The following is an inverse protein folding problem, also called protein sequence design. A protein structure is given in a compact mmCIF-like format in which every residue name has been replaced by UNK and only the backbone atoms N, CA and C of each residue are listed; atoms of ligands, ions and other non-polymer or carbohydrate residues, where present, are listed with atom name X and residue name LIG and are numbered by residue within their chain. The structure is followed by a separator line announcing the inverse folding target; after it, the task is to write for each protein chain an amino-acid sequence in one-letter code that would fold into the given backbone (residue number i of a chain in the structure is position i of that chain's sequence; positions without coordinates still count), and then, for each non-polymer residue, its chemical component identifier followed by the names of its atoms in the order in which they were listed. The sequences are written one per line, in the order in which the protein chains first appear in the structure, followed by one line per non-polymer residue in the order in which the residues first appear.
data_IF_686049806248
#
_entry.id   IF_686049806248
#
_cell.length_a   1.000
_cell.length_b   1.000
_cell.length_c   1.000
_cell.angle_alpha   90.00
_cell.angle_beta   90.00
_cell.angle_gamma   90.00
#
_symmetry.space_group_name_H-M   'P 1'
#
loop_
_entity.id
_entity.type
_entity.pdbx_description
1 polymer ?
#
# COMPACT_ATOMS: atom_id res chain seq x y z
N UNK A 1 -6.07 -11.18 14.89
CA UNK A 1 -4.59 -10.77 15.10
C UNK A 1 -3.88 -9.38 14.47
N UNK A 2 -2.97 -8.68 15.39
CA UNK A 2 -2.83 -7.34 14.77
C UNK A 2 -1.64 -7.70 13.54
N UNK A 3 -1.84 -6.26 13.03
CA UNK A 3 -0.92 -5.57 11.91
C UNK A 3 -0.23 -4.46 12.46
N UNK A 4 1.01 -4.33 12.26
CA UNK A 4 2.23 -3.64 12.76
C UNK A 4 2.55 -3.10 11.62
N UNK A 5 2.30 -1.53 11.18
CA UNK A 5 3.00 -1.32 9.93
C UNK A 5 4.90 -0.10 10.48
N UNK A 6 5.41 -0.43 9.81
CA UNK A 6 6.54 0.36 10.29
C UNK A 6 7.39 0.99 8.97
N UNK A 7 7.19 2.72 9.31
CA UNK A 7 7.60 3.90 8.55
C UNK A 7 8.86 3.98 8.65
N UNK A 8 9.67 4.19 7.71
CA UNK A 8 11.28 4.75 7.70
C UNK A 8 11.39 5.74 6.38
N UNK A 9 11.26 5.48 5.30
CA UNK A 9 11.89 6.07 3.97
C UNK A 9 10.62 7.12 3.77
N UNK A 10 9.41 7.08 3.31
CA UNK A 10 8.93 8.26 3.17
C UNK A 10 7.38 8.34 4.04
N UNK A 11 7.05 9.60 4.67
CA UNK A 11 6.44 9.69 5.94
C UNK A 11 4.82 9.17 5.66
N UNK A 12 4.02 8.80 4.46
CA UNK A 12 3.08 7.82 4.48
C UNK A 12 3.30 6.58 3.79
N UNK A 13 4.05 5.80 3.18
CA UNK A 13 4.54 4.66 3.14
C UNK A 13 4.84 4.24 3.57
N UNK A 14 4.56 2.39 3.87
CA UNK A 14 4.62 1.88 5.41
C UNK A 14 6.39 1.20 4.44
N UNK A 15 7.41 0.91 5.08
CA UNK A 15 8.57 0.42 4.42
C UNK A 15 8.56 -0.98 4.66
N UNK A 16 7.56 -1.81 5.91
CA UNK A 16 7.06 -3.03 6.22
C UNK A 16 6.11 -3.39 6.99
N UNK A 17 5.27 -4.83 7.12
CA UNK A 17 4.54 -4.66 7.93
C UNK A 17 4.78 -6.24 8.37
N UNK A 18 4.57 -6.20 9.42
CA UNK A 18 4.41 -7.58 10.67
C UNK A 18 2.96 -8.21 10.96
N UNK A 19 2.67 -8.95 10.34
CA UNK A 19 1.60 -9.73 10.62
C UNK A 19 1.63 -11.31 10.80
N UNK A 20 1.30 -12.02 11.75
CA UNK A 20 1.14 -13.03 12.43
C UNK A 20 2.36 -13.82 12.80
N UNK A 21 3.51 -12.68 13.41
CA UNK A 21 4.93 -13.21 13.59
C UNK A 21 5.62 -13.11 12.33
N UNK A 22 4.85 -12.94 11.07
CA UNK A 22 6.07 -12.64 10.20
C UNK A 22 5.72 -11.20 9.31
N UNK A 23 7.40 -11.07 9.12
CA UNK A 23 8.06 -9.57 8.48
C UNK A 23 7.60 -9.43 7.39
N UNK A 24 7.11 -8.39 6.12
CA UNK A 24 6.68 -8.55 5.19
C UNK A 24 7.54 -7.10 4.91
N UNK A 25 8.26 -6.90 3.64
CA UNK A 25 8.79 -5.88 2.68
C UNK A 25 7.44 -5.28 2.06
N UNK A 26 7.31 -4.22 2.00
CA UNK A 26 6.47 -2.95 1.01
C UNK A 26 7.30 -2.32 -0.05
N UNK A 27 7.30 -2.95 -1.53
CA UNK A 27 7.43 -2.04 -2.33
C UNK A 27 6.80 -1.59 -3.13
N UNK A 28 6.69 0.30 -2.97
CA UNK A 28 6.05 1.09 -3.41
C UNK A 28 6.69 1.60 -4.54
N UNK A 29 5.62 2.15 -5.96
CA UNK A 29 5.81 2.85 -7.11
C UNK A 29 6.65 4.53 -6.59
N UNK A 30 6.78 5.57 -7.32
CA UNK A 30 7.54 6.32 -7.13
C UNK A 30 6.30 7.29 -6.25
N UNK A 31 5.13 7.05 -6.74
CA UNK A 31 4.23 7.52 -5.71
C UNK A 31 3.72 7.67 -4.68
N UNK A 32 3.91 5.87 -3.81
CA UNK A 32 3.89 5.53 -3.10
C UNK A 32 2.52 4.38 -2.50
N UNK A 33 2.16 4.12 -3.57
CA UNK A 33 1.20 3.12 -4.05
C UNK A 33 2.36 1.71 -3.86
N UNK A 34 1.57 0.64 -3.07
CA UNK A 34 2.43 -0.78 -3.09
C UNK A 34 1.70 -1.27 -3.92
N UNK A 35 3.54 -1.81 -4.82
CA UNK A 35 3.27 -2.53 -6.05
C UNK A 35 3.83 -4.34 -5.94
N UNK A 36 4.33 -4.31 -4.80
CA UNK A 36 4.88 -6.36 -3.61
C UNK A 36 4.88 -6.14 -2.42
N UNK A 37 4.65 -7.13 -1.87
CA UNK A 37 4.10 -7.46 -0.24
C UNK A 37 5.59 -9.03 -0.48
N UNK A 38 6.46 -8.58 -0.25
CA UNK A 38 7.70 -9.35 0.12
C UNK A 38 7.82 -10.01 1.56
N UNK A 39 7.58 -11.09 1.90
CA UNK A 39 8.39 -12.34 2.70
C UNK A 39 9.61 -12.08 3.01
N UNK A 40 9.95 -11.31 4.24
CA UNK A 40 11.33 -10.88 4.12
C UNK A 40 12.37 -12.34 4.84
N UNK A 41 11.90 -13.28 4.79
CA UNK A 41 12.38 -14.64 5.40
C UNK A 41 12.62 -15.36 4.06
N UNK A 42 12.36 -15.12 3.07
CA UNK A 42 12.61 -16.39 2.12
C UNK A 42 12.60 -15.64 0.85
N UNK A 43 12.09 -14.18 0.20
CA UNK A 43 11.81 -13.30 -0.37
C UNK A 43 11.05 -13.74 -1.27
N UNK A 44 9.54 -15.39 -0.87
CA UNK A 44 8.75 -15.11 -1.51
C UNK A 44 7.92 -13.80 -2.08
N UNK A 45 7.10 -13.78 -2.67
CA UNK A 45 6.13 -12.45 -3.08
C UNK A 45 4.74 -12.81 -2.94
N UNK A 46 4.40 -12.51 -1.22
CA UNK A 46 2.79 -12.95 -1.00
C UNK A 46 1.81 -12.01 -1.45
N UNK A 47 2.33 -10.85 -2.73
CA UNK A 47 1.31 -10.54 -2.57
C UNK A 47 1.85 -9.53 -4.17
N UNK A 48 1.67 -9.17 -5.49
CA UNK A 48 1.58 -8.43 -6.21
C UNK A 48 0.55 -7.44 -6.85
N UNK A 49 0.51 -6.17 -7.00
CA UNK A 49 -0.32 -5.40 -7.36
C UNK A 49 -0.22 -4.40 -8.55
N UNK A 50 -0.75 -4.70 -9.56
CA UNK A 50 -0.50 -3.78 -10.91
C UNK A 50 -1.70 -2.56 -10.94
N UNK A 51 -1.49 -1.67 -11.27
CA UNK A 51 -2.19 -0.56 -11.72
C UNK A 51 -2.17 0.64 -12.78
N UNK A 52 -3.00 0.55 -13.65
CA UNK A 52 -2.86 1.49 -15.05
C UNK A 52 -2.45 2.51 -14.65
N UNK A 53 -2.41 3.42 -15.48
CA UNK A 53 -2.22 4.88 -15.57
C UNK A 53 -2.71 6.05 -14.59
N UNK A 54 -4.50 5.51 -14.18
CA UNK A 54 -5.23 6.23 -13.48
C UNK A 54 -5.23 6.03 -12.16
N UNK A 55 -4.17 4.58 -12.02
CA UNK A 55 -4.38 3.95 -10.40
C UNK A 55 -5.47 2.47 -10.22
N UNK A 56 -6.03 2.56 -11.01
CA UNK A 56 -6.82 1.18 -10.99
C UNK A 56 -5.79 0.11 -11.05
N UNK A 57 -6.67 -0.89 -10.01
CA UNK A 57 -5.73 -2.46 -10.05
C UNK A 57 -6.43 -2.92 -11.31
N UNK A 58 -5.19 -3.27 -12.32
CA UNK A 58 -5.42 -4.43 -13.30
C UNK A 58 -5.09 -5.89 -13.18
N UNK A 59 -4.32 -6.02 -12.26
CA UNK A 59 -4.07 -7.36 -11.33
C UNK A 59 -4.16 -7.39 -9.89
N UNK A 60 -3.93 -8.08 -9.05
CA UNK A 60 -4.12 -8.46 -7.82
C UNK A 60 -4.25 -9.93 -7.36
N UNK A 61 -3.05 -10.28 -7.05
CA UNK A 61 -2.24 -11.78 -6.54
C UNK A 61 -3.10 -12.24 -5.55
N UNK A 62 -3.55 -11.28 -4.72
CA UNK A 62 -4.02 -11.98 -3.15
C UNK A 62 -5.11 -10.47 -2.83
N UNK A 63 -6.09 -10.56 -3.45
CA UNK A 63 -6.86 -9.42 -2.91
C UNK A 63 -7.75 -9.60 -1.55
N UNK A 64 -7.03 -9.12 -0.52
CA UNK A 64 -7.75 -9.47 0.83
C UNK A 64 -8.83 -8.75 0.57
N UNK A 65 -10.03 -9.09 2.08
CA UNK A 65 -10.80 -7.90 2.43
C UNK A 65 -10.83 -6.55 2.45
N UNK A 66 -11.10 -5.52 1.48
CA UNK A 66 -10.61 -4.69 1.36
C UNK A 66 -9.16 -4.35 1.76
N UNK A 67 -8.18 -4.47 0.15
CA UNK A 67 -6.75 -4.31 0.30
C UNK A 67 -6.66 -3.20 1.30
N UNK A 68 -5.77 -3.72 2.50
CA UNK A 68 -5.58 -3.11 3.47
C UNK A 68 -4.60 -1.45 3.22
N UNK A 69 -4.18 -1.61 2.16
CA UNK A 69 -3.17 -0.44 1.69
C UNK A 69 -3.70 0.67 1.70
N UNK A 70 -3.39 1.65 2.16
CA UNK A 70 -3.77 3.08 1.16
C UNK A 70 -3.46 3.48 0.25
N UNK A 71 -4.68 3.57 -1.12
CA UNK A 71 -4.12 4.20 -2.37
C UNK A 71 -3.40 5.28 -2.42
N UNK A 72 -2.39 5.90 -2.75
CA UNK A 72 -2.00 6.75 -3.47
C UNK A 72 -1.69 7.41 -4.59
N UNK A 73 -2.88 7.96 -5.26
CA UNK A 73 -2.84 8.83 -6.43
C UNK A 73 -3.55 9.72 -6.69
N UNK A 74 -5.20 9.48 -6.03
CA UNK A 74 -5.95 10.27 -6.70
C UNK A 74 -6.80 10.51 -5.61
N UNK A 75 -7.20 9.44 -4.25
CA UNK A 75 -8.36 10.05 -3.37
C UNK A 75 -7.78 11.10 -2.54
N UNK A 76 -6.69 10.94 -2.19
CA UNK A 76 -5.99 11.72 -1.09
C UNK A 76 -6.01 13.40 -1.66
N UNK A 77 -5.98 13.84 -3.06
CA UNK A 77 -5.76 14.99 -3.87
C UNK A 77 -7.73 15.26 -4.04
N UNK A 78 -8.48 13.90 -4.48
CA UNK A 78 -10.21 14.37 -4.25
C UNK A 78 -10.97 14.73 -3.01
N UNK A 79 -10.55 14.03 -2.23
CA UNK A 79 -10.62 13.79 -0.58
C UNK A 79 -10.66 15.44 -0.34
N UNK A 80 -9.09 16.03 -0.74
CA UNK A 80 -8.52 17.24 -0.29
C UNK A 80 -9.26 18.67 -0.86
N UNK A 81 -10.02 18.40 -1.98
CA UNK A 81 -10.73 19.43 -2.39
C UNK A 81 -12.22 19.04 -2.04
N UNK A 82 -12.41 18.20 -1.60
CA UNK A 82 -14.16 18.19 -0.81
C UNK A 82 -13.72 19.04 0.66
N UNK A 83 -13.03 18.54 1.27
CA UNK A 83 -12.60 19.26 2.59
C UNK A 83 -12.21 20.80 2.49
N UNK A 84 -12.01 21.71 1.68
CA UNK A 84 -11.88 22.97 1.97
C UNK A 84 -13.34 23.40 2.07
N UNK A 85 -13.47 23.78 3.35
CA UNK A 85 -14.43 24.85 3.66
C UNK A 85 -14.67 26.05 3.16
N UNK A 86 -15.69 25.93 2.10
CA UNK A 86 -15.94 27.41 1.40
C UNK A 86 -15.76 28.79 2.72
N UNK A 87 -14.89 29.47 2.34
CA UNK A 87 -15.21 30.92 3.24
C UNK A 87 -16.89 31.30 3.08
#
# INVERSE_FOLDING_TARGET
MITRFVYGTKPNVPDYMIKGGNTYRIISDHLGSPRLIVNTTDGSIAQRIDYDVWGNITNDTNPGPRSGYPRFHQQAYAESRQLRPKR
#
